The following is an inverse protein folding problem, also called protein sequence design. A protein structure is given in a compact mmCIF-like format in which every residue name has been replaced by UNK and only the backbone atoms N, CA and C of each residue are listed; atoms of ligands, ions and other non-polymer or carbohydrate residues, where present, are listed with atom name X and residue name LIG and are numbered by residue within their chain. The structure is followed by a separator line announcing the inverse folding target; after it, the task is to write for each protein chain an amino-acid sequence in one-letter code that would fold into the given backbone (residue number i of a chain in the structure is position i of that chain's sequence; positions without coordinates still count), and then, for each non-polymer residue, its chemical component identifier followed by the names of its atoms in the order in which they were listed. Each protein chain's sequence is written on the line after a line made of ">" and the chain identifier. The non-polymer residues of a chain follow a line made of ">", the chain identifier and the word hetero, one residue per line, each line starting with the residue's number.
data_IF_350101808972
#
_entry.id   IF_350101808972
#
_cell.length_a   1.000
_cell.length_b   1.000
_cell.length_c   1.000
_cell.angle_alpha   90.00
_cell.angle_beta   90.00
_cell.angle_gamma   90.00
#
_symmetry.space_group_name_H-M   'P 1'
#
loop_
_entity.id
_entity.type
_entity.pdbx_description
1 polymer ?
#
# COMPACT_ATOMS: atom_id res chain seq x y z
N UNK A 1 1.77 12.41 -0.81
CA UNK A 1 1.85 11.32 -0.70
C UNK A 1 0.74 10.98 0.57
N UNK A 2 0.23 10.11 0.14
CA UNK A 2 -1.30 9.38 1.25
C UNK A 2 -1.13 9.16 2.48
N UNK A 3 -2.13 9.60 3.22
CA UNK A 3 -1.60 8.27 4.37
C UNK A 3 -1.63 7.19 4.45
N UNK A 4 -1.54 6.16 3.70
CA UNK A 4 -1.34 4.95 3.99
C UNK A 4 0.02 4.83 3.53
N UNK A 5 0.95 5.35 2.66
CA UNK A 5 2.19 5.52 2.27
C UNK A 5 3.11 5.80 3.59
N UNK A 6 2.39 6.78 4.32
CA UNK A 6 3.42 6.79 5.75
C UNK A 6 2.97 6.22 7.12
N UNK A 7 1.77 5.53 6.87
CA UNK A 7 1.88 4.00 8.06
C UNK A 7 2.74 3.07 7.51
N UNK A 8 3.09 2.92 6.62
CA UNK A 8 4.56 2.08 6.18
C UNK A 8 5.92 2.09 7.37
N UNK A 9 6.86 1.14 7.18
CA UNK A 9 7.15 0.93 7.78
C UNK A 9 8.92 2.00 6.62
N UNK A 10 9.73 2.90 7.57
CA UNK A 10 10.55 3.66 6.80
C UNK A 10 11.35 3.01 5.65
N UNK A 11 11.80 1.64 5.68
CA UNK A 11 12.92 0.34 4.29
C UNK A 11 11.72 0.48 3.59
N UNK A 12 10.24 0.31 3.28
CA UNK A 12 9.15 -0.04 2.83
C UNK A 12 9.23 1.54 2.06
N UNK A 13 8.69 2.26 2.51
CA UNK A 13 8.59 3.96 1.81
C UNK A 13 10.21 4.08 1.14
N UNK A 14 11.04 4.29 1.86
CA UNK A 14 12.48 4.10 0.81
C UNK A 14 12.29 3.14 -0.37
N UNK A 15 12.09 2.29 -0.58
CA UNK A 15 11.64 1.16 -1.83
C UNK A 15 11.25 1.55 -2.36
N UNK A 16 9.78 2.00 -1.83
CA UNK A 16 8.52 2.78 -3.50
C UNK A 16 9.06 3.77 -3.79
N UNK A 17 10.10 4.81 -2.95
CA UNK A 17 10.59 5.83 -3.49
C UNK A 17 11.40 5.68 -4.75
N UNK A 18 12.30 4.62 -4.30
CA UNK A 18 13.53 3.89 -5.51
C UNK A 18 12.82 3.46 -6.57
N UNK A 19 11.57 2.81 -5.94
CA UNK A 19 10.49 2.33 -7.80
C UNK A 19 10.62 3.80 -8.62
N UNK A 20 10.84 4.66 -8.45
CA UNK A 20 10.38 5.42 -9.02
C UNK A 20 8.58 6.11 -8.89
N UNK A 21 8.22 5.35 -8.27
CA UNK A 21 6.42 5.48 -7.62
C UNK A 21 6.07 6.84 -7.76
N UNK A 22 5.65 7.92 -7.83
CA UNK A 22 5.00 9.08 -7.76
C UNK A 22 3.75 9.00 -6.62
N UNK A 23 2.61 7.92 -6.56
CA UNK A 23 1.88 7.38 -5.73
C UNK A 23 2.14 6.02 -5.73
N UNK A 24 1.06 5.62 -4.57
CA UNK A 24 0.43 4.50 -4.35
C UNK A 24 -0.86 4.37 -5.33
N UNK A 25 -0.69 2.85 -5.89
CA UNK A 25 -2.04 2.49 -6.63
C UNK A 25 -3.08 2.63 -5.83
N UNK A 26 -4.55 2.88 -6.33
CA UNK A 26 -5.70 2.89 -5.25
C UNK A 26 -5.97 1.88 -4.89
N UNK A 27 -5.88 0.64 -5.08
CA UNK A 27 -6.23 -0.48 -4.33
C UNK A 27 -5.17 -0.85 -3.29
N UNK A 28 -3.90 -0.85 -3.39
CA UNK A 28 -2.86 -0.21 -2.31
C UNK A 28 -2.65 0.63 -1.36
N UNK A 29 -3.49 1.80 -1.48
CA UNK A 29 -4.18 2.55 -0.82
C UNK A 29 -5.32 2.36 -0.10
N UNK A 30 -5.91 1.60 -0.44
CA UNK A 30 -7.38 0.89 -0.04
C UNK A 30 -7.02 -0.19 1.12
N UNK A 31 -6.13 -0.98 0.93
CA UNK A 31 -5.78 -1.99 1.28
C UNK A 31 -4.64 -2.08 2.13
N UNK A 32 -3.93 -1.20 2.21
CA UNK A 32 -2.88 -0.94 3.61
C UNK A 32 -3.60 -1.00 4.92
N UNK A 33 -4.38 -0.04 5.22
CA UNK A 33 -5.00 0.40 6.36
C UNK A 33 -5.74 -1.26 7.19
N UNK A 34 -6.59 -1.53 5.87
CA UNK A 34 -7.30 -3.18 6.22
C UNK A 34 -6.20 -4.35 6.65
N UNK A 35 -5.09 -4.13 6.33
CA UNK A 35 -3.82 -5.12 6.80
C UNK A 35 -3.26 -4.84 7.53
N UNK A 36 -3.00 -3.45 7.82
CA UNK A 36 -2.15 -2.93 9.11
C UNK A 36 -3.01 -3.22 10.51
N UNK A 37 -4.76 -2.95 10.41
CA UNK A 37 -5.12 -3.30 11.60
C UNK A 37 -4.84 -4.34 12.25
N UNK A 38 -4.76 -5.51 11.42
CA UNK A 38 -4.15 -7.02 11.77
C UNK A 38 -5.11 -7.48 12.71
N UNK A 39 -6.42 -7.20 12.71
CA UNK A 39 -7.76 -7.73 13.50
C UNK A 39 -9.16 -8.29 12.84
N UNK A 40 -8.84 -8.78 11.13
CA UNK A 40 -9.72 -9.44 10.75
C UNK A 40 -8.85 -10.22 9.64
N UNK A 41 -9.18 -11.16 8.62
CA UNK A 41 -8.82 -12.04 7.71
C UNK A 41 -9.18 -10.89 6.28
N UNK A 42 -8.60 -10.40 5.72
CA UNK A 42 -8.58 -10.00 4.28
C UNK A 42 -8.42 -10.61 3.28
N UNK A 43 -9.71 -10.49 2.52
CA UNK A 43 -9.82 -10.58 1.01
C UNK A 43 -9.30 -9.52 -0.36
N UNK A 44 -8.34 -9.26 -0.72
CA UNK A 44 -7.42 -8.33 -2.01
C UNK A 44 -7.96 -9.32 -3.24
N UNK A 45 -9.33 -8.66 -4.10
CA UNK A 45 -9.34 -9.03 -5.59
C UNK A 45 -8.84 -7.42 -5.97
N UNK A 46 -8.09 -7.74 -7.48
CA UNK A 46 -7.73 -6.88 -8.47
C UNK A 46 -7.79 -6.47 -9.71
N UNK A 47 -7.59 -6.17 -10.80
CA UNK A 47 -7.60 -6.22 -11.80
C UNK A 47 -5.95 -6.84 -12.32
N UNK A 48 -5.98 -7.23 -13.25
CA UNK A 48 -4.43 -7.77 -13.92
C UNK A 48 -3.63 -6.09 -13.77
N UNK A 49 -2.32 -6.74 -12.80
CA UNK A 49 -1.16 -5.31 -13.28
C UNK A 49 -1.81 -4.08 -12.23
N UNK A 50 -3.21 -4.61 -11.08
CA UNK A 50 -3.16 -2.90 -10.08
C UNK A 50 -2.53 -2.89 -8.91
N UNK A 51 -1.35 -3.80 -9.16
CA UNK A 51 -0.23 -3.82 -7.78
C UNK A 51 1.13 -3.46 -8.26
#
# INVERSE_FOLDING_TARGET
>A
MSSAYNSLDPRVRKWVYKQGWSSLRPLQESSIPAILARDRDVLISAGTAAG
#
